data_IF_760491906915
#
_entry.id   IF_760491906915
#
_cell.length_a   1.000
_cell.length_b   1.000
_cell.length_c   1.000
_cell.angle_alpha   90.00
_cell.angle_beta   90.00
_cell.angle_gamma   90.00
#
_symmetry.space_group_name_H-M   'P 1'
#
loop_
_entity.id
_entity.type
_entity.pdbx_description
1 polymer ?
#
# COMPACT_ATOMS: atom_id res chain seq x y z
N UNK A 1 -36.52 -21.15 30.69
CA UNK A 1 -35.02 -21.18 30.66
C UNK A 1 -34.29 -20.94 29.66
N UNK A 2 -33.41 -19.76 29.04
CA UNK A 2 -32.79 -19.88 28.42
C UNK A 2 -31.32 -19.74 28.80
N UNK A 3 -31.08 -20.62 27.68
CA UNK A 3 -29.23 -21.51 28.19
C UNK A 3 -28.45 -20.69 26.77
N UNK A 4 -27.23 -21.46 26.73
CA UNK A 4 -26.06 -20.53 26.31
C UNK A 4 -26.30 -21.37 24.92
N UNK A 5 -27.34 -22.63 24.24
CA UNK A 5 -27.27 -22.84 23.17
C UNK A 5 -28.40 -21.87 22.87
N UNK A 6 -29.29 -21.76 23.17
CA UNK A 6 -30.54 -21.07 22.67
C UNK A 6 -30.02 -19.61 22.29
N UNK A 7 -29.15 -19.02 23.13
CA UNK A 7 -28.47 -17.60 22.85
C UNK A 7 -28.18 -18.18 21.59
N UNK A 8 -27.06 -18.96 21.07
CA UNK A 8 -26.05 -18.77 19.68
C UNK A 8 -27.36 -19.37 18.99
N UNK A 9 -27.74 -19.93 18.92
CA UNK A 9 -29.06 -20.65 17.63
C UNK A 9 -29.85 -19.03 17.28
N UNK A 10 -30.44 -18.50 18.31
CA UNK A 10 -31.38 -17.08 17.98
C UNK A 10 -29.91 -15.95 17.29
N UNK A 11 -28.78 -15.86 18.05
CA UNK A 11 -28.02 -14.96 17.40
C UNK A 11 -27.29 -15.43 15.89
N UNK A 12 -27.48 -16.90 15.74
CA UNK A 12 -27.24 -17.53 14.01
C UNK A 12 -28.41 -17.07 13.54
N UNK A 13 -29.32 -17.38 13.75
CA UNK A 13 -30.78 -17.25 12.94
C UNK A 13 -30.95 -16.15 12.80
N UNK A 14 -30.56 -14.54 13.74
CA UNK A 14 -30.43 -13.54 13.60
C UNK A 14 -29.27 -13.00 12.27
N UNK A 15 -28.32 -13.26 12.61
CA UNK A 15 -27.14 -12.75 11.46
C UNK A 15 -27.47 -13.79 9.91
N UNK A 16 -27.85 -14.23 10.02
CA UNK A 16 -28.40 -15.04 8.63
C UNK A 16 -29.78 -14.50 8.19
N UNK A 17 -30.81 -13.83 8.98
CA UNK A 17 -32.31 -13.41 8.55
C UNK A 17 -31.73 -11.91 8.32
N UNK A 18 -30.28 -11.15 8.87
CA UNK A 18 -29.97 -9.97 8.08
C UNK A 18 -29.41 -9.92 6.73
N UNK A 19 -30.23 -9.87 6.06
CA UNK A 19 -29.63 -9.40 4.49
C UNK A 19 -28.51 -9.28 4.94
N UNK A 20 -27.58 -10.29 4.16
CA UNK A 20 -25.91 -10.02 3.76
C UNK A 20 -25.81 -8.31 3.11
N UNK A 21 -25.37 -7.69 3.99
CA UNK A 21 -25.00 -6.12 3.24
C UNK A 21 -24.08 -6.11 2.08
N UNK A 22 -24.50 -5.93 0.93
CA UNK A 22 -23.91 -5.91 -0.26
C UNK A 22 -23.04 -6.37 -0.41
N UNK A 23 -22.84 -7.29 -0.52
CA UNK A 23 -20.57 -7.93 -1.19
C UNK A 23 -20.42 -6.46 -2.20
N UNK A 24 -20.63 -5.20 -1.98
CA UNK A 24 -20.25 -4.34 -3.66
C UNK A 24 -18.94 -4.04 -3.03
N UNK A 25 -18.21 -4.07 -4.04
CA UNK A 25 -16.43 -2.84 -3.96
C UNK A 25 -17.47 -1.65 -3.35
N UNK A 26 -16.11 -1.10 -2.34
CA UNK A 26 -15.78 0.03 -1.84
C UNK A 26 -15.54 0.90 -3.16
N UNK A 27 -16.20 2.07 -3.25
CA UNK A 27 -15.76 2.87 -4.68
C UNK A 27 -14.70 3.85 -3.80
N UNK A 28 -13.42 4.51 -4.69
CA UNK A 28 -12.47 5.04 -4.37
C UNK A 28 -12.70 6.04 -3.49
N UNK A 29 -13.60 6.74 -3.11
CA UNK A 29 -13.85 7.45 -2.23
C UNK A 29 -14.46 7.12 -1.06
N UNK A 30 -15.59 6.00 -1.06
CA UNK A 30 -16.19 5.19 0.57
C UNK A 30 -14.38 4.46 1.13
N UNK A 31 -13.61 3.63 -0.04
CA UNK A 31 -12.48 3.23 0.25
C UNK A 31 -11.41 4.56 1.39
N UNK A 32 -10.96 5.69 0.46
CA UNK A 32 -10.89 6.66 1.10
C UNK A 32 -10.98 7.32 2.98
N UNK A 33 -12.25 6.98 2.62
CA UNK A 33 -12.99 7.78 4.33
C UNK A 33 -12.52 6.58 4.68
N UNK A 34 -12.87 6.00 4.69
CA UNK A 34 -12.73 4.72 6.00
C UNK A 34 -10.93 4.13 5.98
N UNK A 35 -10.53 4.41 5.19
CA UNK A 35 -8.76 4.24 5.49
C UNK A 35 -8.52 5.89 6.37
N UNK A 36 -8.64 6.82 6.18
CA UNK A 36 -8.32 7.74 6.38
C UNK A 36 -8.76 8.02 8.26
N UNK A 37 -9.95 7.67 8.47
CA UNK A 37 -10.37 7.24 9.88
C UNK A 37 -9.44 6.47 10.33
N UNK A 38 -8.96 5.31 10.36
CA UNK A 38 -8.21 4.22 10.41
C UNK A 38 -6.93 5.08 10.88
N UNK A 39 -6.06 5.36 9.90
CA UNK A 39 -5.17 6.05 9.88
C UNK A 39 -4.75 7.71 11.06
N UNK A 40 -5.91 8.47 10.78
CA UNK A 40 -6.00 9.54 12.11
C UNK A 40 -6.01 8.74 13.38
N UNK A 41 -6.09 7.00 13.71
CA UNK A 41 -6.56 6.58 14.92
C UNK A 41 -4.89 6.74 15.76
N UNK A 42 -4.47 5.41 16.04
CA UNK A 42 -3.29 4.93 16.29
C UNK A 42 -2.70 4.81 15.36
N UNK A 43 -3.06 4.44 14.06
CA UNK A 43 -2.22 3.51 12.81
C UNK A 43 -1.48 4.67 12.15
N UNK A 44 -1.49 6.01 12.42
CA UNK A 44 -0.34 7.13 12.45
C UNK A 44 1.16 6.75 13.13
N UNK A 45 0.59 6.77 14.57
CA UNK A 45 1.74 6.36 15.71
C UNK A 45 2.76 4.94 15.27
N UNK A 46 1.57 4.06 14.83
CA UNK A 46 2.22 2.43 14.27
C UNK A 46 3.49 2.56 13.18
N UNK A 47 2.99 3.89 12.16
CA UNK A 47 3.68 3.71 10.83
C UNK A 47 5.37 4.64 11.21
N UNK A 48 5.00 5.73 12.17
CA UNK A 48 5.97 6.50 12.82
C UNK A 48 6.97 5.39 13.55
N UNK A 49 6.65 4.67 14.73
CA UNK A 49 7.17 4.60 16.00
C UNK A 49 7.65 3.08 15.41
N UNK A 50 7.04 2.30 14.65
CA UNK A 50 7.24 0.76 14.42
C UNK A 50 7.52 0.24 13.13
N UNK A 51 6.79 0.74 11.87
CA UNK A 51 7.05 0.42 10.47
C UNK A 51 8.20 1.10 9.67
N UNK A 52 8.50 2.30 10.58
CA UNK A 52 9.59 3.18 9.52
C UNK A 52 10.84 3.19 10.45
N UNK A 53 10.47 2.70 11.39
CA UNK A 53 12.22 2.27 12.16
C UNK A 53 12.11 1.03 11.54
N UNK A 54 11.61 -0.29 11.87
CA UNK A 54 11.48 -1.39 11.20
C UNK A 54 12.37 -1.93 9.43
N UNK A 55 11.64 -1.13 8.62
CA UNK A 55 11.62 -1.02 6.99
C UNK A 55 12.76 -0.20 6.86
N UNK A 56 13.39 0.70 7.76
CA UNK A 56 14.94 1.57 7.92
C UNK A 56 15.97 0.37 7.74
N UNK A 57 16.02 -0.58 9.24
CA UNK A 57 16.95 -1.09 9.81
C UNK A 57 17.29 -2.43 8.58
N UNK A 58 16.16 -2.78 7.67
CA UNK A 58 15.83 -3.93 7.04
C UNK A 58 16.32 -3.71 5.64
N UNK A 59 16.40 -2.57 5.18
CA UNK A 59 16.53 -1.73 3.74
C UNK A 59 18.23 -1.37 3.84
N UNK A 60 18.39 -0.73 5.04
CA UNK A 60 20.07 -0.57 5.38
C UNK A 60 21.03 -1.03 4.79
N UNK A 61 20.96 -2.42 4.95
CA UNK A 61 22.18 -3.17 4.59
C UNK A 61 22.48 -3.33 2.88
N UNK A 62 21.37 -3.08 2.25
CA UNK A 62 20.67 -3.35 0.33
C UNK A 62 21.31 -1.31 0.25
N UNK A 63 20.89 -0.77 1.14
CA UNK A 63 20.97 0.40 0.49
C UNK A 63 23.13 0.95 0.57
N UNK A 64 23.52 0.39 1.72
CA UNK A 64 24.75 0.83 1.68
C UNK A 64 25.68 -0.04 0.68
N UNK A 65 25.43 -0.83 0.11
CA UNK A 65 25.85 -2.07 -0.88
C UNK A 65 26.30 -1.68 -2.24
N UNK A 66 24.79 -1.15 -2.82
CA UNK A 66 23.88 -0.87 -4.21
C UNK A 66 24.60 0.45 -4.38
N UNK A 67 24.80 1.51 -5.72
CA UNK A 67 24.75 2.54 -5.44
C UNK A 67 23.44 3.06 -5.90
N UNK A 68 22.27 2.36 -6.29
CA UNK A 68 21.52 2.95 -6.52
C UNK A 68 20.66 1.76 -6.66
N UNK A 69 18.69 1.86 -6.08
CA UNK A 69 18.11 0.57 -5.49
C UNK A 69 16.87 1.25 -6.41
N UNK A 70 16.50 0.19 -7.67
CA UNK A 70 15.11 -0.08 -7.76
C UNK A 70 14.59 -0.18 -6.95
N UNK A 71 12.75 0.34 -6.74
CA UNK A 71 11.75 -0.17 -5.96
C UNK A 71 10.28 -0.31 -6.54
N UNK A 72 9.54 -1.52 -6.18
CA UNK A 72 8.41 -2.20 -7.11
C UNK A 72 7.58 -1.39 -5.54
N UNK A 73 6.46 -0.60 -5.21
CA UNK A 73 5.57 -0.29 -4.33
C UNK A 73 3.96 -1.14 -4.63
N UNK A 74 3.52 -2.08 -4.37
CA UNK A 74 2.53 -2.45 -4.64
C UNK A 74 1.46 -1.91 -3.67
N UNK A 75 0.20 -1.12 -4.11
CA UNK A 75 -0.69 -0.54 -2.84
C UNK A 75 0.38 0.65 -2.23
N UNK A 76 0.79 1.40 -2.69
CA UNK A 76 1.27 2.66 -1.60
C UNK A 76 0.20 3.39 -0.86
N UNK A 77 -0.97 3.33 -1.62
CA UNK A 77 -2.34 4.35 -0.86
C UNK A 77 -1.64 6.08 -1.36
N UNK A 78 -2.47 7.21 -0.43
CA UNK A 78 -2.04 8.79 -1.10
C UNK A 78 -0.86 8.75 -0.94
N UNK A 79 0.17 7.95 -0.24
CA UNK A 79 1.67 8.51 -0.04
C UNK A 79 2.32 7.18 0.37
N UNK A 80 3.65 7.25 -0.30
CA UNK A 80 4.21 6.17 -0.15
C UNK A 80 5.41 6.26 1.34
N UNK A 81 5.37 4.21 2.14
CA UNK A 81 6.09 4.75 3.48
C UNK A 81 7.55 4.96 3.44
N UNK A 82 8.29 5.05 1.91
CA UNK A 82 9.58 5.31 1.67
C UNK A 82 9.78 6.62 1.92
N UNK A 83 8.80 7.62 1.52
CA UNK A 83 9.12 9.02 1.64
C UNK A 83 9.62 9.61 3.52
N UNK A 84 9.28 8.34 4.08
CA UNK A 84 9.09 8.65 5.66
C UNK A 84 10.26 8.18 5.99
N UNK A 85 11.50 7.20 5.10
CA UNK A 85 12.64 6.77 5.69
C UNK A 85 13.47 8.31 6.14
N UNK A 86 14.71 7.41 6.53
CA UNK A 86 16.02 8.68 6.98
C UNK A 86 16.31 9.08 5.80
N UNK A 87 16.81 10.28 5.60
CA UNK A 87 17.19 11.11 4.25
C UNK A 87 17.91 10.41 3.07
N UNK A 88 19.05 9.68 3.96
CA UNK A 88 20.01 9.26 3.35
C UNK A 88 19.43 7.86 2.60
N UNK A 89 19.04 7.07 2.99
CA UNK A 89 18.21 6.18 3.09
C UNK A 89 17.30 6.18 1.65
N UNK A 90 16.57 7.23 1.29
CA UNK A 90 15.84 8.22 0.55
C UNK A 90 16.36 8.53 -0.67
N UNK A 91 17.55 8.69 -0.24
CA UNK A 91 18.63 9.16 -1.72
C UNK A 91 19.12 7.84 -2.65
N UNK A 92 19.30 6.41 -2.00
CA UNK A 92 19.78 5.47 -2.71
C UNK A 92 18.26 5.03 -3.64
N UNK A 93 16.98 5.44 -3.41
CA UNK A 93 16.57 5.11 -4.49
C UNK A 93 16.27 5.48 -5.99
N UNK A 94 16.42 5.31 -6.59
CA UNK A 94 17.26 5.46 -8.34
C UNK A 94 15.54 5.46 -8.97
N UNK A 95 14.82 4.61 -8.64
CA UNK A 95 13.63 3.80 -9.38
C UNK A 95 12.49 3.97 -8.57
N UNK A 96 11.52 3.96 -8.86
CA UNK A 96 10.28 4.01 -8.48
C UNK A 96 9.20 3.77 -8.88
N UNK A 97 8.62 2.67 -9.01
CA UNK A 97 7.28 2.06 -9.67
C UNK A 97 6.21 1.72 -8.72
N UNK A 98 4.73 2.13 -8.45
CA UNK A 98 4.11 1.88 -8.01
C UNK A 98 2.96 1.44 -8.48
N UNK A 99 1.96 0.41 -8.04
CA UNK A 99 0.79 0.23 -8.46
C UNK A 99 -0.42 0.20 -7.75
N UNK A 100 -1.32 1.15 -7.63
CA UNK A 100 -2.59 1.79 -7.06
C UNK A 100 -3.59 1.95 -7.71
N UNK A 101 -4.64 0.47 -7.13
CA UNK A 101 -6.03 0.48 -8.23
C UNK A 101 -7.27 1.77 -7.59
N UNK A 102 -6.79 2.55 -6.98
CA UNK A 102 -7.53 3.47 -6.28
C UNK A 102 -7.09 4.82 -7.21
N UNK A 103 -7.66 5.17 -8.05
CA UNK A 103 -7.13 6.29 -8.83
C UNK A 103 -7.13 7.59 -7.87
N UNK A 104 -7.77 7.81 -6.64
CA UNK A 104 -7.94 9.24 -5.99
C UNK A 104 -5.82 9.20 -5.67
N UNK A 105 -6.08 7.78 -5.07
CA UNK A 105 -4.67 7.89 -4.43
C UNK A 105 -3.17 8.01 -5.56
N UNK A 106 -4.03 7.63 -6.56
CA UNK A 106 -2.48 7.80 -7.80
C UNK A 106 -2.09 9.12 -7.98
N UNK A 107 -3.76 9.73 -7.72
CA UNK A 107 -3.18 11.59 -8.68
C UNK A 107 -2.71 12.31 -6.95
N UNK A 108 -3.23 11.91 -5.89
CA UNK A 108 -2.75 11.94 -4.19
C UNK A 108 -1.49 11.70 -4.33
N UNK A 109 -0.51 10.58 -4.41
CA UNK A 109 0.60 9.85 -4.27
C UNK A 109 1.54 11.08 -6.03
N UNK A 110 0.92 11.18 -6.34
CA UNK A 110 2.07 11.89 -7.73
C UNK A 110 1.99 13.52 -7.47
N UNK A 111 0.91 14.30 -6.93
CA UNK A 111 1.38 15.26 -6.33
C UNK A 111 2.20 15.28 -4.86
N UNK A 112 1.84 14.34 -4.41
CA UNK A 112 2.53 14.29 -3.23
C UNK A 112 4.14 14.15 -3.21
N UNK A 113 4.64 13.86 -3.95
CA UNK A 113 5.86 13.07 -5.06
C UNK A 113 6.72 14.37 -5.57
N UNK A 114 5.29 15.74 -5.81
CA UNK A 114 6.09 16.55 -6.81
C UNK A 114 5.72 17.76 -6.12
N UNK A 115 5.36 17.88 -5.34
CA UNK A 115 4.81 19.11 -4.38
C UNK A 115 5.78 19.55 -3.31
N UNK A 116 7.16 19.98 -3.58
CA UNK A 116 7.83 20.54 -2.50
C UNK A 116 8.51 21.60 -3.00
N UNK A 117 8.70 22.52 -2.39
CA UNK A 117 9.64 23.95 -2.28
C UNK A 117 11.43 23.89 -2.97
N UNK A 118 11.49 22.77 -2.01
CA UNK A 118 12.85 22.30 -2.48
C UNK A 118 13.18 21.05 -3.04
N UNK A 119 14.14 20.71 -3.79
CA UNK A 119 14.83 19.08 -3.79
C UNK A 119 14.68 18.20 -2.32
N UNK A 120 15.66 18.78 -1.58
CA UNK A 120 15.74 18.29 -0.68
C UNK A 120 14.55 17.92 0.33
N UNK A 121 13.67 18.87 0.17
CA UNK A 121 12.22 18.33 0.61
C UNK A 121 11.36 17.33 0.08
N UNK A 122 11.85 16.87 -1.48
CA UNK A 122 10.98 15.92 -1.48
C UNK A 122 11.14 14.23 -1.18
N UNK A 123 10.11 13.23 -0.82
CA UNK A 123 10.02 12.24 -0.53
C UNK A 123 10.75 11.64 -1.03
N UNK A 124 11.15 11.29 -2.58
CA UNK A 124 12.14 10.62 -3.37
C UNK A 124 12.92 11.67 -4.03
N UNK A 125 14.00 12.20 -3.13
CA UNK A 125 14.72 13.66 -3.90
C UNK A 125 15.75 12.99 -5.29
N UNK A 126 15.76 11.87 -5.44
CA UNK A 126 17.48 11.46 -6.53
C UNK A 126 16.63 10.41 -7.20
N UNK A 127 15.55 10.30 -7.74
CA UNK A 127 14.97 9.35 -8.78
C UNK A 127 16.06 9.73 -10.02
N UNK A 128 15.85 8.65 -10.85
CA UNK A 128 16.70 8.83 -12.11
C UNK A 128 16.23 9.26 -13.40
N UNK A 129 14.72 9.22 -12.92
CA UNK A 129 13.27 9.65 -14.06
C UNK A 129 11.89 9.41 -13.05
N UNK A 130 10.82 10.20 -13.77
CA UNK A 130 10.10 10.41 -13.20
C UNK A 130 9.39 9.06 -12.68
N UNK A 131 8.73 9.00 -11.37
CA UNK A 131 7.90 7.78 -10.71
C UNK A 131 6.99 7.47 -11.68
N UNK A 132 7.00 6.33 -11.42
CA UNK A 132 6.01 4.91 -12.57
C UNK A 132 4.93 4.75 -12.05
N UNK A 133 3.87 5.57 -12.00
CA UNK A 133 2.56 5.20 -11.06
C UNK A 133 1.46 4.70 -12.05
N UNK A 134 1.00 3.23 -12.01
CA UNK A 134 0.30 2.86 -12.56
C UNK A 134 -1.70 2.63 -11.54
N UNK A 135 -2.10 2.90 -12.52
CA UNK A 135 -3.68 3.32 -11.57
C UNK A 135 -4.19 1.89 -12.08
N UNK A 136 -3.71 0.72 -11.69
CA UNK A 136 -4.17 -0.70 -11.71
C UNK A 136 -3.90 -1.81 -10.58
N UNK A 137 -4.54 -2.60 -10.53
CA UNK A 137 -4.58 -3.91 -9.21
C UNK A 137 -3.31 -4.03 -9.87
N UNK A 138 -2.20 -4.77 -8.96
CA UNK A 138 -1.27 -5.66 -9.60
C UNK A 138 -1.69 -7.13 -9.50
N UNK A 139 -1.37 -7.62 -10.92
CA UNK A 139 -1.86 -9.23 -11.06
C UNK A 139 -0.52 -9.92 -11.09
N UNK A 140 -0.52 -11.17 -10.77
CA UNK A 140 0.66 -12.33 -11.28
C UNK A 140 0.20 -12.95 -12.62
N UNK A 141 -0.90 -12.69 -12.87
CA UNK A 141 -1.73 -13.77 -14.08
C UNK A 141 -1.06 -13.41 -15.16
N UNK A 142 -0.08 -14.23 -16.08
CA UNK A 142 0.97 -13.42 -17.32
C UNK A 142 -0.02 -13.37 -18.50
N UNK A 143 -1.52 -14.00 -18.26
CA UNK A 143 -2.20 -14.32 -19.95
C UNK A 143 -3.07 -12.93 -20.06
N UNK A 144 -3.21 -11.47 -19.17
CA UNK A 144 -4.44 -10.62 -18.78
C UNK A 144 -3.28 -9.37 -19.69
N UNK A 145 -3.09 -9.29 -21.17
CA UNK A 145 -2.21 -8.71 -22.06
C UNK A 145 -2.57 -7.04 -21.89
N UNK A 146 -2.19 -6.43 -20.75
CA UNK A 146 -1.35 -5.03 -20.88
C UNK A 146 -0.04 -4.46 -19.87
N UNK A 147 -0.04 -5.25 -18.41
CA UNK A 147 1.01 -4.80 -17.50
C UNK A 147 2.10 -6.04 -17.39
N UNK A 148 3.38 -6.51 -18.19
CA UNK A 148 4.44 -6.74 -18.33
C UNK A 148 5.17 -6.52 -17.13
N UNK A 149 5.18 -6.42 -15.91
CA UNK A 149 6.74 -6.07 -15.49
C UNK A 149 7.81 -7.32 -16.27
N UNK A 150 8.44 -6.24 -16.95
CA UNK A 150 9.63 -6.60 -17.77
C UNK A 150 11.12 -6.56 -16.41
N UNK A 151 10.87 -5.78 -15.80
CA UNK A 151 11.50 -5.19 -15.02
C UNK A 151 12.10 -5.93 -13.49
N UNK A 152 13.15 -6.21 -13.48
CA UNK A 152 14.31 -6.56 -12.36
C UNK A 152 13.63 -5.71 -10.73
N UNK A 153 13.42 -5.47 -10.04
CA UNK A 153 13.61 -5.01 -8.77
C UNK A 153 14.27 -5.48 -7.59
N UNK A 154 15.08 -4.18 -6.78
CA UNK A 154 16.08 -4.51 -6.05
C UNK A 154 15.06 -4.53 -4.73
N UNK A 155 14.08 -3.73 -4.40
CA UNK A 155 12.94 -4.40 -3.27
C UNK A 155 12.03 -4.50 -4.20
N UNK A 156 10.81 -5.29 -3.67
CA UNK A 156 9.26 -5.27 -3.98
C UNK A 156 8.93 -5.21 -2.81
N UNK A 157 8.19 -3.89 -2.21
CA UNK A 157 7.39 -3.31 -1.37
C UNK A 157 5.75 -4.29 -0.88
N UNK A 158 4.57 -5.08 -1.08
CA UNK A 158 3.69 -5.30 -0.64
C UNK A 158 3.10 -4.33 0.71
N UNK A 159 2.38 -3.26 0.21
CA UNK A 159 1.71 -2.88 1.57
C UNK A 159 0.43 -2.92 1.66
N UNK A 160 -0.54 -2.26 2.05
CA UNK A 160 -1.89 -2.67 2.54
C UNK A 160 -2.96 -3.53 1.85
N UNK A 161 -2.42 -3.74 0.32
CA UNK A 161 -3.31 -4.26 -1.31
C UNK A 161 -2.84 -5.86 -0.91
N UNK A 162 -2.38 -6.70 -0.06
CA UNK A 162 -2.66 -7.81 -0.38
C UNK A 162 -4.13 -8.67 -0.09
N UNK A 163 -5.01 -7.81 0.34
CA UNK A 163 -6.39 -7.61 0.62
C UNK A 163 -6.82 -7.98 -0.46
N UNK A 164 -7.03 -6.76 -1.59
CA UNK A 164 -7.26 -7.04 -2.99
C UNK A 164 -6.86 -8.28 -3.52
N UNK A 165 -5.82 -8.37 -3.77
CA UNK A 165 -5.02 -9.62 -4.72
C UNK A 165 -5.74 -10.48 -4.91
N UNK A 166 -5.75 -11.19 -5.97
CA UNK A 166 -6.02 -12.81 -6.22
C UNK A 166 -5.49 -13.56 -6.95
N UNK A 167 -5.38 -14.81 -6.70
CA UNK A 167 -6.39 -15.91 -5.48
C UNK A 167 -5.69 -15.54 -4.23
N UNK A 168 -7.03 -15.16 -3.68
CA UNK A 168 -6.78 -14.79 -1.98
C UNK A 168 -6.13 -15.81 -0.81
N UNK A 169 -6.40 -17.48 -1.51
CA UNK A 169 -6.05 -18.01 -0.52
C UNK A 169 -4.50 -19.31 -0.82
N UNK A 170 -3.67 -18.39 -2.05
CA UNK A 170 -2.32 -18.86 -2.56
C UNK A 170 -1.26 -18.16 -2.24
N UNK A 171 -1.31 -17.05 -1.36
CA UNK A 171 -0.65 -16.27 -0.96
C UNK A 171 -0.52 -15.75 0.75
N UNK A 172 -0.85 -16.42 1.32
CA UNK A 172 -1.16 -16.24 2.47
C UNK A 172 -1.15 -17.27 3.22
#
# INVERSE_FOLDING_TARGET
MTNLEALKHALRQHAASTSSSPKQPLSDTQYSAGFYTLVQSSGGATYRDFIVPLLSRLLDPLFVTRAGVSVLEIGPGPKSVLGSLPTGLRRQIKKYTAFEPNGLYVERLEQWLSSHSSEAELPLPCLDSPPDIRNDPFTLDHSAGANKIHDKFDVVLFCHSMYGMKPKRTYV
#
